data_IF_331142133260
#
_entry.id   IF_331142133260
#
_cell.length_a   1.000
_cell.length_b   1.000
_cell.length_c   1.000
_cell.angle_alpha   90.00
_cell.angle_beta   90.00
_cell.angle_gamma   90.00
#
_symmetry.space_group_name_H-M   'P 1'
#
loop_
_entity.id
_entity.type
_entity.pdbx_description
1 polymer ?
#
# COMPACT_ATOMS: atom_id res chain seq x y z
N UNK A 1 32.27 3.12 -2.24
CA UNK A 1 30.61 2.94 -2.02
C UNK A 1 30.25 2.10 -2.85
N UNK A 2 29.10 0.88 -2.24
CA UNK A 2 28.47 -0.21 -2.74
C UNK A 2 27.24 0.44 -3.61
N UNK A 3 27.37 0.23 -5.32
CA UNK A 3 26.24 0.66 -6.08
C UNK A 3 24.69 -0.38 -5.97
N UNK A 4 23.41 -0.25 -5.50
CA UNK A 4 22.34 -1.54 -5.68
C UNK A 4 21.51 -0.83 -6.74
N UNK A 5 20.71 -1.57 -7.39
CA UNK A 5 19.79 -1.08 -8.78
C UNK A 5 18.47 -0.94 -7.63
N UNK A 6 17.38 -0.07 -7.84
CA UNK A 6 16.46 0.20 -7.07
C UNK A 6 15.54 -1.05 -7.08
N UNK A 7 15.41 -1.97 -7.85
CA UNK A 7 15.14 -3.45 -8.12
C UNK A 7 15.36 -4.43 -7.03
N UNK A 8 16.84 -4.03 -6.58
CA UNK A 8 17.48 -5.23 -6.09
C UNK A 8 17.13 -4.89 -4.48
N UNK A 9 17.07 -3.44 -4.26
CA UNK A 9 17.03 -2.99 -2.84
C UNK A 9 16.65 -3.95 -1.87
N UNK A 10 15.08 -4.35 -2.34
CA UNK A 10 14.26 -4.83 -1.51
C UNK A 10 14.74 -6.24 -0.82
N UNK A 11 15.26 -7.39 -2.14
CA UNK A 11 16.06 -8.18 -1.52
C UNK A 11 17.15 -8.38 -0.73
N UNK A 12 18.35 -7.35 -1.06
CA UNK A 12 19.70 -6.78 -0.37
C UNK A 12 18.86 -6.53 1.03
N UNK A 13 17.88 -5.51 1.53
CA UNK A 13 17.36 -5.63 2.72
C UNK A 13 16.92 -6.25 3.56
N UNK A 14 15.90 -7.39 2.66
CA UNK A 14 15.16 -8.83 3.39
C UNK A 14 16.17 -9.13 3.51
N UNK A 15 17.53 -9.58 2.77
CA UNK A 15 18.14 -10.78 3.25
C UNK A 15 19.17 -10.78 4.38
N UNK A 16 19.73 -9.81 4.87
CA UNK A 16 20.52 -8.90 5.67
C UNK A 16 20.24 -8.08 7.16
N UNK A 17 19.38 -7.39 7.42
CA UNK A 17 18.54 -6.62 8.59
C UNK A 17 17.13 -7.12 9.02
N UNK A 18 17.15 -7.22 10.13
CA UNK A 18 16.45 -7.41 10.71
C UNK A 18 15.33 -6.50 11.48
N UNK A 19 15.85 -5.21 11.43
CA UNK A 19 14.84 -3.90 12.15
C UNK A 19 15.19 -2.85 11.38
N UNK A 20 14.53 -1.76 11.36
CA UNK A 20 14.41 -0.59 10.70
C UNK A 20 15.53 0.00 10.77
N UNK A 21 15.92 0.04 12.35
CA UNK A 21 17.10 0.75 12.85
C UNK A 21 18.63 0.26 12.43
N UNK A 22 18.28 -0.92 11.63
CA UNK A 22 19.81 -1.57 10.68
C UNK A 22 19.63 -0.93 9.61
N UNK A 23 18.42 -0.82 8.87
CA UNK A 23 18.04 -0.53 7.77
C UNK A 23 18.80 0.93 7.18
N UNK A 24 18.66 1.70 8.14
CA UNK A 24 18.75 3.34 8.24
C UNK A 24 20.36 3.23 8.28
N UNK A 25 20.54 2.38 8.92
CA UNK A 25 22.22 2.78 9.33
C UNK A 25 22.88 2.34 7.99
N UNK A 26 22.52 1.22 7.48
CA UNK A 26 23.15 0.46 5.96
C UNK A 26 22.94 1.50 5.08
N UNK A 27 22.09 1.99 4.92
CA UNK A 27 21.70 2.85 3.35
C UNK A 27 22.74 4.03 3.11
N UNK A 28 22.93 4.45 4.28
CA UNK A 28 24.18 5.39 4.72
C UNK A 28 25.94 4.66 3.18
N UNK A 29 26.04 3.18 3.82
CA UNK A 29 26.96 3.04 3.04
C UNK A 29 27.12 2.55 1.77
N UNK A 30 25.60 2.86 0.78
CA UNK A 30 25.31 2.08 -0.34
C UNK A 30 24.64 3.75 -1.24
N UNK A 31 24.76 3.74 -2.49
CA UNK A 31 24.03 4.27 -3.72
C UNK A 31 22.45 2.97 -4.15
N UNK A 32 21.41 3.72 -3.95
CA UNK A 32 20.58 3.23 -5.16
C UNK A 32 20.80 4.05 -6.44
N UNK A 33 20.61 3.21 -7.75
CA UNK A 33 20.66 3.69 -8.75
C UNK A 33 19.54 3.11 -9.82
N UNK A 34 19.09 4.07 -10.77
CA UNK A 34 18.71 3.20 -11.65
C UNK A 34 18.94 2.25 -12.47
N UNK A 35 17.83 1.04 -12.96
CA UNK A 35 18.14 0.08 -13.88
C UNK A 35 18.77 0.29 -15.63
N UNK A 36 18.15 1.59 -15.62
CA UNK A 36 18.29 1.80 -17.30
C UNK A 36 18.14 3.83 -17.38
N UNK A 37 18.92 3.99 -18.21
CA UNK A 37 18.24 5.10 -19.03
C UNK A 37 17.57 5.06 -20.17
N UNK A 38 16.89 5.85 -20.60
CA UNK A 38 16.30 5.15 -22.02
C UNK A 38 17.07 6.02 -23.15
N UNK A 39 16.31 6.31 -24.20
CA UNK A 39 17.37 6.41 -25.62
C UNK A 39 17.54 8.11 -25.49
N UNK A 40 16.40 8.83 -24.50
CA UNK A 40 16.57 10.53 -24.27
C UNK A 40 17.67 10.60 -23.08
N UNK A 41 17.95 9.61 -22.47
CA UNK A 41 18.40 9.74 -21.04
C UNK A 41 17.84 10.20 -20.09
N UNK A 42 16.56 9.66 -20.28
CA UNK A 42 15.89 10.06 -18.77
C UNK A 42 15.91 8.64 -17.92
N UNK A 43 15.97 8.64 -16.54
CA UNK A 43 16.42 7.21 -15.87
C UNK A 43 15.18 6.26 -15.64
N UNK A 44 15.28 5.19 -16.14
CA UNK A 44 13.81 4.49 -15.50
C UNK A 44 12.95 4.89 -14.18
N UNK A 45 11.51 5.06 -14.51
CA UNK A 45 11.17 5.44 -12.83
C UNK A 45 11.80 4.42 -11.41
N UNK A 46 12.12 5.42 -10.66
CA UNK A 46 12.45 5.36 -9.56
C UNK A 46 11.64 4.68 -8.38
N UNK A 47 11.80 3.45 -8.14
CA UNK A 47 10.50 3.17 -6.64
C UNK A 47 10.77 3.89 -5.35
N UNK A 48 10.37 4.26 -4.23
CA UNK A 48 10.52 4.81 -3.57
C UNK A 48 9.95 3.15 -2.31
N UNK A 49 10.31 3.22 -1.13
CA UNK A 49 9.97 2.01 0.04
C UNK A 49 9.41 2.56 1.37
N UNK A 50 7.93 2.10 1.31
CA UNK A 50 8.21 1.53 3.11
C UNK A 50 8.65 0.52 3.77
N UNK A 51 9.45 0.88 4.48
CA UNK A 51 9.83 -0.39 5.46
C UNK A 51 9.43 -0.38 6.75
N UNK A 52 8.84 -1.69 7.72
CA UNK A 52 8.87 -2.00 8.93
C UNK A 52 9.34 -2.99 9.28
N UNK A 53 9.26 -2.91 10.76
CA UNK A 53 9.66 -4.02 11.64
C UNK A 53 8.24 -4.73 12.56
N UNK A 54 8.88 -5.69 13.30
CA UNK A 54 7.91 -6.11 14.04
C UNK A 54 7.85 -5.30 15.60
N UNK A 55 8.60 -4.53 15.69
CA UNK A 55 8.42 -2.90 16.77
C UNK A 55 7.36 -2.14 16.62
N UNK A 56 6.63 -1.99 15.27
CA UNK A 56 6.13 -1.18 14.61
C UNK A 56 6.86 0.37 14.45
N UNK A 57 8.04 0.51 14.34
CA UNK A 57 9.07 1.24 13.62
C UNK A 57 8.35 1.08 12.03
N UNK A 58 8.56 2.51 11.63
CA UNK A 58 8.52 2.38 9.89
C UNK A 58 8.89 3.55 9.34
N UNK A 59 9.52 3.75 8.50
CA UNK A 59 9.79 4.60 7.40
C UNK A 59 9.76 4.65 6.02
N UNK A 60 9.47 5.67 5.43
CA UNK A 60 9.49 6.31 4.27
C UNK A 60 11.37 6.02 3.18
N UNK A 61 11.49 5.45 2.63
CA UNK A 61 12.69 5.74 1.75
C UNK A 61 12.64 6.74 0.36
N UNK A 62 12.69 7.47 0.07
CA UNK A 62 12.81 8.26 -1.35
C UNK A 62 14.20 8.73 -1.91
N UNK A 63 14.09 8.22 -3.29
CA UNK A 63 15.34 8.89 -3.86
C UNK A 63 15.12 10.25 -4.48
N UNK A 64 15.92 11.04 -4.05
CA UNK A 64 15.50 12.44 -4.60
C UNK A 64 16.68 13.66 -4.63
N UNK A 65 16.89 14.71 -4.96
CA UNK A 65 17.72 15.39 -5.54
C UNK A 65 19.17 14.70 -6.04
N UNK A 66 18.90 14.34 -7.76
CA UNK A 66 19.79 13.52 -8.07
C UNK A 66 20.76 12.22 -7.36
N UNK A 67 19.67 11.53 -6.91
CA UNK A 67 19.93 10.08 -6.15
C UNK A 67 20.13 10.07 -5.03
N UNK A 68 20.02 11.37 -4.09
CA UNK A 68 20.21 11.36 -2.45
C UNK A 68 19.42 10.65 -1.67
N UNK A 69 19.39 9.83 -1.43
CA UNK A 69 18.51 8.78 -0.29
C UNK A 69 17.72 9.82 1.21
N UNK A 70 16.55 9.68 0.93
CA UNK A 70 16.09 10.53 2.14
C UNK A 70 15.18 10.06 2.93
N UNK A 71 15.37 9.96 4.00
CA UNK A 71 14.29 8.93 5.19
C UNK A 71 13.64 9.72 6.03
N UNK A 72 12.52 9.46 5.99
CA UNK A 72 11.22 9.64 7.06
C UNK A 72 10.65 8.95 7.86
N UNK A 73 10.49 9.26 8.97
CA UNK A 73 9.35 8.60 9.77
C UNK A 73 8.13 8.48 9.26
N UNK A 74 7.69 7.10 8.98
CA UNK A 74 6.30 6.79 8.71
C UNK A 74 5.21 7.09 9.92
N UNK A 75 4.96 8.69 9.83
CA UNK A 75 3.89 8.83 11.09
C UNK A 75 2.55 8.97 10.54
N UNK A 76 2.30 8.93 9.11
CA UNK A 76 1.05 8.72 8.78
C UNK A 76 0.47 7.36 8.75
N UNK A 77 1.37 6.27 8.94
CA UNK A 77 1.68 4.53 8.72
C UNK A 77 0.82 4.03 7.36
N UNK A 78 1.20 4.83 6.29
CA UNK A 78 0.72 4.99 4.99
C UNK A 78 1.74 5.32 4.03
N UNK A 79 1.52 4.75 2.51
CA UNK A 79 2.36 5.10 2.05
C UNK A 79 2.00 5.39 0.40
N UNK A 80 2.01 5.84 -0.82
CA UNK A 80 1.08 5.61 -1.68
C UNK A 80 2.05 5.75 -2.69
N UNK A 81 2.05 7.17 -3.63
CA UNK A 81 3.08 7.65 -4.81
C UNK A 81 3.08 8.93 -4.71
N UNK A 82 3.86 9.49 -5.58
CA UNK A 82 4.18 10.90 -5.80
C UNK A 82 2.55 11.88 -5.70
N UNK A 83 2.81 13.09 -4.67
CA UNK A 83 4.34 13.67 -4.27
C UNK A 83 5.17 12.89 -3.38
N UNK A 84 6.14 14.10 -2.82
CA UNK A 84 7.19 13.29 -1.79
C UNK A 84 6.07 12.69 -0.33
N UNK A 85 7.11 12.49 0.26
CA UNK A 85 6.28 12.00 1.88
C UNK A 85 5.86 13.19 2.57
N UNK A 86 6.35 14.02 2.62
CA UNK A 86 6.43 15.49 3.26
C UNK A 86 5.44 16.16 2.77
N UNK A 87 5.46 15.92 1.56
CA UNK A 87 3.76 16.85 0.72
C UNK A 87 2.84 16.20 1.27
N UNK A 88 2.74 14.77 0.95
CA UNK A 88 1.71 14.18 1.46
C UNK A 88 1.15 13.94 2.76
N UNK A 89 2.27 14.18 3.77
CA UNK A 89 1.73 14.53 5.34
C UNK A 89 1.24 15.87 5.80
N UNK A 90 1.54 17.11 4.94
CA UNK A 90 1.32 18.03 4.74
C UNK A 90 -0.17 18.50 4.05
N UNK A 91 -0.19 17.51 3.05
CA UNK A 91 -1.67 17.62 2.67
C UNK A 91 -2.78 16.97 3.56
N UNK A 92 -2.54 16.09 4.57
CA UNK A 92 -3.61 16.01 5.60
C UNK A 92 -4.51 16.93 6.14
N UNK A 93 -3.58 17.86 6.41
CA UNK A 93 -3.78 19.16 7.10
C UNK A 93 -5.03 19.70 5.99
N UNK A 94 -5.49 19.48 5.26
CA UNK A 94 -7.24 20.16 4.46
C UNK A 94 -7.82 19.10 4.80
N UNK A 95 -7.74 17.84 5.95
CA UNK A 95 -8.69 17.15 5.94
C UNK A 95 -8.95 16.85 7.43
N UNK A 96 -8.27 17.99 8.47
CA UNK A 96 -8.26 17.63 9.73
C UNK A 96 -9.78 17.40 9.80
N UNK A 97 -10.99 18.30 9.16
CA UNK A 97 -12.17 18.14 9.92
C UNK A 97 -12.75 16.88 9.51
N UNK A 98 -12.19 16.08 9.03
CA UNK A 98 -12.69 14.01 8.56
C UNK A 98 -12.88 13.56 9.82
N UNK A 99 -14.34 13.52 9.89
CA UNK A 99 -14.31 12.17 11.48
C UNK A 99 -15.23 10.94 10.49
N UNK A 100 -14.96 9.66 11.88
CA UNK A 100 -15.63 8.98 11.89
C UNK A 100 -16.92 9.00 11.60
N UNK A 101 -18.30 8.52 11.17
CA UNK A 101 -19.77 8.30 11.76
C UNK A 101 -20.71 9.32 11.48
N UNK A 102 -21.24 10.27 11.74
CA UNK A 102 -22.79 10.78 11.63
C UNK A 102 -22.68 12.13 12.28
N UNK A 103 -22.81 13.17 11.47
CA UNK A 103 -22.78 14.49 11.62
C UNK A 103 -24.07 14.72 12.56
N UNK A 104 -24.01 16.01 13.46
CA UNK A 104 -25.22 15.70 14.37
C UNK A 104 -26.26 16.86 13.32
N UNK A 105 -27.63 16.85 13.58
CA UNK A 105 -28.67 16.85 12.93
C UNK A 105 -28.22 18.84 13.34
N UNK A 106 -28.31 19.79 12.80
CA UNK A 106 -28.76 21.20 12.76
C UNK A 106 -29.61 21.85 11.59
N UNK A 107 -30.39 23.14 12.61
CA UNK A 107 -31.37 23.79 11.70
C UNK A 107 -30.39 24.98 10.50
N UNK A 108 -30.49 24.55 9.01
CA UNK A 108 -30.41 25.38 7.83
C UNK A 108 -31.69 26.37 7.82
N UNK A 109 -31.80 27.64 8.15
CA UNK A 109 -32.45 28.11 8.10
C UNK A 109 -33.57 27.78 8.62
N UNK A 110 -34.78 27.59 7.58
CA UNK A 110 -35.95 26.98 8.28
C UNK A 110 -36.13 25.51 8.26
N UNK A 111 -35.11 24.71 7.75
CA UNK A 111 -35.15 23.45 7.57
C UNK A 111 -34.24 22.53 8.26
N UNK A 112 -34.98 21.20 9.22
CA UNK A 112 -34.23 20.36 9.97
C UNK A 112 -33.57 19.52 9.43
N UNK A 113 -32.06 19.80 9.24
CA UNK A 113 -31.11 19.14 8.17
C UNK A 113 -30.24 17.98 9.11
N UNK A 114 -30.56 16.60 8.71
CA UNK A 114 -30.60 15.54 9.43
C UNK A 114 -29.36 14.73 8.57
N UNK A 115 -28.60 13.64 9.27
CA UNK A 115 -27.71 13.00 8.26
C UNK A 115 -28.63 11.93 7.65
N UNK A 116 -28.54 11.43 6.45
CA UNK A 116 -28.96 10.43 5.80
C UNK A 116 -28.88 8.98 6.49
N UNK A 117 -28.12 8.88 7.13
CA UNK A 117 -27.18 7.45 7.41
C UNK A 117 -25.82 7.85 8.00
N UNK A 118 -24.98 6.67 8.37
CA UNK A 118 -22.77 6.10 8.45
C UNK A 118 -22.70 6.99 7.34
N UNK A 119 -21.76 8.05 7.66
CA UNK A 119 -20.87 9.03 6.52
C UNK A 119 -20.39 10.33 6.58
N UNK A 120 -21.89 11.07 6.77
CA UNK A 120 -21.80 11.89 6.52
C UNK A 120 -20.55 13.04 7.62
N UNK A 121 -19.99 12.35 8.55
CA UNK A 121 -19.00 13.22 9.66
C UNK A 121 -17.55 13.17 8.70
N UNK A 122 -17.67 12.37 7.30
CA UNK A 122 -16.42 12.92 6.66
C UNK A 122 -16.92 13.24 4.57
N UNK A 123 -17.62 13.58 4.86
CA UNK A 123 -18.04 14.15 3.26
C UNK A 123 -17.43 14.95 2.98
N UNK A 124 -16.24 14.68 2.00
CA UNK A 124 -15.25 15.85 1.48
C UNK A 124 -13.85 14.64 1.64
N UNK A 125 -14.41 13.34 2.20
CA UNK A 125 -13.11 12.43 1.37
C UNK A 125 -12.87 12.37 0.58
N UNK A 126 -11.77 12.65 -0.37
CA UNK A 126 -11.65 12.10 -1.72
C UNK A 126 -11.92 11.01 -2.34
N UNK A 127 -12.67 10.81 -3.47
CA UNK A 127 -12.95 9.55 -3.63
C UNK A 127 -12.28 8.96 -5.00
N UNK A 128 -11.64 10.32 -6.05
CA UNK A 128 -10.38 9.31 -7.04
C UNK A 128 -9.29 8.26 -6.81
N UNK A 129 -9.00 7.93 -7.71
CA UNK A 129 -7.15 7.03 -8.06
C UNK A 129 -6.23 7.54 -7.63
N UNK A 130 -6.34 9.10 -7.76
CA UNK A 130 -4.96 9.98 -7.79
C UNK A 130 -4.16 9.34 -6.71
N UNK A 131 -2.37 9.16 -6.32
CA UNK A 131 -1.65 8.94 -4.65
C UNK A 131 -2.45 9.60 -4.07
N UNK A 132 -2.12 11.45 -3.86
CA UNK A 132 -3.08 12.00 -2.75
C UNK A 132 -3.80 11.69 -2.67
N UNK A 133 -5.20 11.30 -3.28
CA UNK A 133 -6.92 11.36 -2.88
C UNK A 133 -6.57 9.40 -1.89
N UNK A 134 -6.28 8.74 -2.41
CA UNK A 134 -5.34 7.07 -1.97
C UNK A 134 -4.99 7.28 -0.97
N UNK A 135 -3.91 8.30 -1.02
CA UNK A 135 -3.13 8.62 0.69
C UNK A 135 -4.13 9.40 1.87
N UNK A 136 -4.70 10.04 1.07
CA UNK A 136 -5.65 10.62 2.48
C UNK A 136 -7.00 9.58 2.66
N UNK A 137 -7.22 8.31 1.96
CA UNK A 137 -8.19 8.06 2.49
C UNK A 137 -8.26 6.81 3.21
N UNK A 138 -6.14 6.43 2.43
CA UNK A 138 -5.72 5.11 3.88
C UNK A 138 -5.30 5.55 4.77
N UNK A 139 -5.05 7.19 5.04
CA UNK A 139 -4.44 7.65 6.44
C UNK A 139 -6.09 7.54 7.59
N UNK A 140 -6.84 8.47 6.68
CA UNK A 140 -8.48 8.46 7.27
C UNK A 140 -8.84 6.92 7.89
N UNK A 141 -8.99 5.62 7.01
CA UNK A 141 -9.08 3.97 7.28
C UNK A 141 -8.14 3.49 8.17
N UNK A 142 -6.94 3.81 8.09
CA UNK A 142 -5.91 3.13 9.19
C UNK A 142 -5.88 3.76 10.36
N UNK A 143 -6.19 5.12 10.48
CA UNK A 143 -6.47 6.43 11.76
C UNK A 143 -7.94 5.74 12.41
N UNK A 144 -8.82 5.50 11.86
CA UNK A 144 -10.00 5.20 12.38
C UNK A 144 -10.42 3.61 12.87
N UNK A 145 -9.28 2.91 12.37
CA UNK A 145 -9.69 1.56 12.54
C UNK A 145 -9.69 1.06 14.26
N UNK A 146 -10.06 0.51 14.36
CA UNK A 146 -9.74 0.04 16.37
C UNK A 146 -8.49 -0.91 16.37
N UNK A 147 -8.07 -1.59 17.61
CA UNK A 147 -7.05 -2.12 17.56
C UNK A 147 -7.76 -3.61 17.83
N UNK A 148 -6.95 -4.14 17.07
CA UNK A 148 -7.88 -6.24 17.26
C UNK A 148 -7.31 -6.62 18.16
N UNK A 149 -7.51 -7.46 18.58
CA UNK A 149 -7.21 -8.38 19.55
C UNK A 149 -6.60 -9.48 18.74
N UNK A 150 -6.48 -10.29 17.66
CA UNK A 150 -6.42 -11.60 17.26
C UNK A 150 -5.14 -10.68 16.13
N UNK A 151 -4.39 -11.64 15.19
CA UNK A 151 -3.77 -11.43 13.92
C UNK A 151 -4.55 -11.43 12.81
N UNK A 152 -5.67 -12.10 13.17
CA UNK A 152 -6.74 -13.06 12.11
C UNK A 152 -7.80 -11.79 11.56
N UNK A 153 -8.03 -11.21 12.93
CA UNK A 153 -9.32 -9.92 12.84
C UNK A 153 -7.95 -8.85 12.34
N UNK A 154 -6.94 -8.45 12.54
CA UNK A 154 -6.45 -7.31 12.14
C UNK A 154 -5.81 -8.08 10.50
N UNK A 155 -5.80 -8.84 10.20
CA UNK A 155 -5.21 -9.29 8.76
C UNK A 155 -6.68 -8.85 7.91
N UNK A 156 -7.58 -9.36 8.57
CA UNK A 156 -9.25 -9.37 7.67
C UNK A 156 -9.43 -8.04 7.42
N UNK A 157 -9.01 -7.05 8.77
CA UNK A 157 -9.45 -5.47 8.57
C UNK A 157 -8.45 -4.82 7.38
N UNK A 158 -7.10 -5.01 7.53
CA UNK A 158 -6.19 -4.61 6.34
C UNK A 158 -6.76 -5.16 5.22
N UNK A 159 -7.21 -6.14 4.26
CA UNK A 159 -8.27 -6.43 3.40
C UNK A 159 -9.88 -5.68 3.37
N UNK A 160 -9.99 -5.51 3.94
CA UNK A 160 -11.30 -4.82 4.06
C UNK A 160 -11.07 -3.31 3.73
N UNK A 161 -9.80 -2.26 4.49
CA UNK A 161 -9.27 -1.45 4.16
C UNK A 161 -8.96 -1.24 2.37
N UNK A 162 -7.74 -2.25 2.04
CA UNK A 162 -7.41 -2.10 0.67
C UNK A 162 -8.23 -2.16 -0.14
N UNK A 163 -9.76 -2.60 0.21
CA UNK A 163 -10.39 -3.18 -1.00
C UNK A 163 -10.85 -1.92 -1.66
N UNK A 164 -10.74 -0.35 -0.69
CA UNK A 164 -10.99 0.62 -1.28
C UNK A 164 -9.85 1.24 -2.29
N UNK A 165 -9.44 0.69 -2.20
CA UNK A 165 -8.07 0.70 -3.59
C UNK A 165 -8.00 -0.20 -4.66
N UNK A 166 -9.00 -1.01 -4.42
CA UNK A 166 -8.90 -1.54 -5.75
C UNK A 166 -9.52 -0.89 -7.30
N UNK A 167 -8.33 -0.92 -8.19
CA UNK A 167 -8.93 -0.04 -9.33
C UNK A 167 -9.40 -0.93 -10.49
N UNK A 168 -10.32 -0.83 -10.82
CA UNK A 168 -11.64 -1.79 -12.08
C UNK A 168 -9.90 -1.14 -13.24
N UNK A 169 -9.72 -2.31 -14.47
CA UNK A 169 -9.29 -2.06 -15.32
C UNK A 169 -10.37 -1.28 -16.35
N UNK A 170 -9.79 -0.06 -17.28
CA UNK A 170 -10.06 0.96 -18.11
C UNK A 170 -10.56 1.79 -16.73
N UNK A 171 -10.30 2.54 -15.94
CA UNK A 171 -10.34 3.55 -14.61
C UNK A 171 -9.33 4.45 -14.90
N UNK A 172 -7.97 3.93 -15.57
CA UNK A 172 -6.78 4.95 -15.55
C UNK A 172 -6.55 5.48 -17.22
N UNK A 173 -7.35 5.05 -17.93
CA UNK A 173 -7.45 5.36 -19.21
C UNK A 173 -7.99 6.63 -20.06
N UNK A 174 -7.96 7.30 -20.79
CA UNK A 174 -9.19 8.47 -21.07
C UNK A 174 -9.60 7.62 -22.63
N UNK A 175 -9.28 6.47 -23.17
CA UNK A 175 -9.76 6.11 -24.27
C UNK A 175 -9.96 4.44 -24.03
N UNK A 176 -10.93 3.57 -24.29
CA UNK A 176 -11.13 2.46 -24.13
C UNK A 176 -10.80 1.91 -25.50
N UNK A 177 -10.43 2.29 -26.51
CA UNK A 177 -9.09 1.43 -27.63
C UNK A 177 -7.87 1.46 -27.00
N UNK A 178 -7.36 1.70 -26.28
CA UNK A 178 -6.09 2.07 -26.03
C UNK A 178 -5.51 1.34 -24.05
N UNK A 179 -6.79 0.81 -23.76
CA UNK A 179 -6.41 -0.10 -22.34
C UNK A 179 -5.42 -1.60 -22.74
N UNK A 180 -4.11 -1.58 -22.42
CA UNK A 180 -2.91 -2.32 -22.30
C UNK A 180 -3.53 -3.90 -21.98
N UNK A 181 -2.82 -5.03 -22.33
CA UNK A 181 -2.87 -6.19 -21.86
C UNK A 181 -2.23 -6.23 -20.24
N UNK A 182 -1.47 -5.44 -20.09
CA UNK A 182 -0.96 -5.22 -18.59
C UNK A 182 -1.51 -3.87 -18.12
N UNK A 183 -2.88 -4.21 -17.39
CA UNK A 183 -3.71 -3.01 -16.90
C UNK A 183 -2.89 -2.70 -15.63
N UNK A 184 -3.17 -1.03 -15.50
CA UNK A 184 -2.52 -0.74 -14.17
C UNK A 184 -3.33 -0.50 -13.08
N UNK A 185 -4.62 -1.74 -13.24
CA UNK A 185 -5.20 -2.04 -12.31
C UNK A 185 -4.71 -2.69 -10.91
N UNK A 186 -5.71 -2.62 -10.21
CA UNK A 186 -4.87 -3.48 -9.16
C UNK A 186 -5.07 -5.42 -9.12
N UNK A 187 -3.25 -5.14 -9.58
CA UNK A 187 -3.19 -6.84 -9.91
C UNK A 187 -3.26 -7.61 -8.73
N UNK A 188 -2.59 -7.32 -7.77
CA UNK A 188 -3.34 -8.17 -6.38
C UNK A 188 -2.93 -7.46 -4.83
N UNK A 189 -3.42 -8.03 -4.20
CA UNK A 189 -2.97 -7.14 -2.43
C UNK A 189 -2.83 -8.16 -1.51
N UNK A 190 -1.74 -7.55 -0.94
CA UNK A 190 -1.33 -8.75 -0.10
C UNK A 190 -1.32 -7.86 1.30
N UNK A 191 -1.27 -8.72 2.69
CA UNK A 191 -1.05 -8.26 4.13
C UNK A 191 -0.25 -9.30 4.65
N UNK A 192 0.72 -8.87 5.12
CA UNK A 192 2.42 -9.27 5.82
C UNK A 192 1.93 -9.18 7.30
N UNK A 193 1.19 -10.24 8.44
CA UNK A 193 1.31 -10.44 9.45
C UNK A 193 3.48 -10.51 9.99
N UNK A 194 3.48 -9.44 10.56
CA UNK A 194 5.22 -10.01 10.73
C UNK A 194 5.46 -10.80 12.16
N UNK A 195 4.37 -10.72 13.17
CA UNK A 195 4.46 -11.40 14.41
C UNK A 195 4.51 -12.61 14.40
N UNK A 196 3.71 -13.31 13.27
CA UNK A 196 3.53 -14.68 12.91
C UNK A 196 4.54 -15.19 11.92
N UNK A 197 4.90 -14.12 10.96
CA UNK A 197 5.52 -14.40 9.77
C UNK A 197 4.55 -15.21 8.95
N UNK A 198 3.60 -14.44 8.24
CA UNK A 198 2.90 -14.85 7.59
C UNK A 198 2.51 -14.39 6.28
N UNK A 199 2.60 -14.31 5.07
CA UNK A 199 2.16 -13.67 4.20
C UNK A 199 0.58 -13.98 3.69
N UNK A 200 -0.33 -13.38 3.26
CA UNK A 200 -1.85 -12.99 2.71
C UNK A 200 -1.78 -12.10 1.55
N UNK A 201 -2.14 -12.93 0.61
CA UNK A 201 -2.51 -12.45 -0.81
C UNK A 201 -4.19 -12.81 -1.19
N UNK A 202 -4.47 -11.63 -1.79
CA UNK A 202 -5.28 -12.22 -2.98
C UNK A 202 -5.22 -11.45 -4.61
N UNK A 203 -5.55 -11.55 -5.95
CA UNK A 203 -5.50 -11.67 -6.88
C UNK A 203 -6.62 -10.83 -7.35
N UNK A 204 -6.28 -10.15 -9.34
CA UNK A 204 -7.30 -9.25 -9.62
C UNK A 204 -8.62 -10.33 -10.17
N UNK A 205 -8.12 -11.60 -10.09
CA UNK A 205 -8.83 -12.66 -10.35
C UNK A 205 -9.15 -13.95 -9.80
N UNK A 206 -8.71 -13.87 -8.50
CA UNK A 206 -9.22 -14.76 -7.75
C UNK A 206 -9.16 -14.14 -5.97
N UNK A 207 -10.07 -13.66 -6.12
CA UNK A 207 -10.58 -13.07 -4.07
C UNK A 207 -10.32 -14.22 -3.29
N UNK A 208 -10.19 -15.36 -3.25
CA UNK A 208 -9.60 -16.08 -2.07
C UNK A 208 -8.62 -15.68 -1.72
N UNK A 209 -8.45 -15.12 -0.35
CA UNK A 209 -6.95 -15.14 0.16
C UNK A 209 -6.55 -16.12 0.94
N UNK A 210 -4.79 -16.28 0.11
CA UNK A 210 -4.20 -17.29 0.39
C UNK A 210 -3.36 -17.02 1.67
N UNK A 211 -2.63 -18.16 2.19
CA UNK A 211 -1.38 -17.93 3.12
C UNK A 211 -0.29 -18.47 2.76
N UNK A 212 0.62 -17.55 2.93
CA UNK A 212 2.12 -18.45 3.01
C UNK A 212 2.54 -18.52 4.29
N UNK A 213 2.99 -19.58 5.39
CA UNK A 213 3.67 -19.16 6.41
C UNK A 213 5.05 -19.53 6.03
N UNK A 214 5.78 -18.16 6.77
CA UNK A 214 7.54 -17.79 6.06
C UNK A 214 8.47 -18.84 6.73
N UNK A 215 7.75 -19.73 7.78
CA UNK A 215 8.24 -20.36 8.60
C UNK A 215 8.64 -22.00 8.11
N UNK A 216 7.92 -22.44 7.02
CA UNK A 216 8.05 -23.63 6.30
C UNK A 216 8.37 -23.08 4.64
N UNK A 217 9.42 -21.80 4.87
CA UNK A 217 9.93 -22.46 3.55
C UNK A 217 11.20 -22.60 3.98
N UNK A 218 11.83 -23.26 3.16
CA UNK A 218 13.54 -23.54 2.83
C UNK A 218 14.18 -22.48 2.51
N UNK A 219 14.92 -21.34 3.15
CA UNK A 219 15.64 -19.84 3.21
C UNK A 219 17.33 -20.63 2.73
N UNK A 220 17.35 -21.85 2.77
CA UNK A 220 18.53 -22.34 2.87
C UNK A 220 18.58 -23.28 1.01
N UNK A 221 17.57 -23.46 0.65
CA UNK A 221 17.31 -23.76 -0.61
C UNK A 221 18.48 -22.98 -1.47
N UNK A 222 19.21 -24.08 -2.77
CA UNK A 222 20.11 -23.55 -3.56
C UNK A 222 19.52 -23.05 -4.81
N UNK A 223 18.28 -23.04 -4.59
CA UNK A 223 17.45 -22.64 -6.09
C UNK A 223 16.33 -22.21 -5.76
N UNK A 224 16.03 -21.23 -6.14
CA UNK A 224 14.90 -19.77 -6.09
C UNK A 224 13.62 -21.21 -6.50
N UNK A 225 12.69 -20.81 -5.34
CA UNK A 225 11.34 -21.50 -6.06
C UNK A 225 10.53 -20.48 -6.28
N UNK A 226 9.38 -20.22 -7.59
CA UNK A 226 8.93 -19.67 -8.16
C UNK A 226 7.44 -20.47 -8.58
N UNK A 227 6.39 -19.82 -8.31
CA UNK A 227 5.22 -20.35 -8.47
C UNK A 227 4.12 -19.34 -9.00
N UNK A 228 3.36 -19.08 -10.00
CA UNK A 228 1.98 -18.34 -10.10
C UNK A 228 1.36 -18.10 -8.85
N UNK A 229 0.95 -16.39 -8.73
CA UNK A 229 0.09 -16.41 -7.58
C UNK A 229 -0.88 -17.04 -7.73
N UNK A 230 -2.04 -16.98 -9.15
CA UNK A 230 -3.34 -17.87 -9.29
C UNK A 230 -2.82 -18.75 -10.48
N UNK A 231 -4.20 -18.68 -11.21
CA UNK A 231 -4.46 -19.43 -12.86
C UNK A 231 -4.60 -19.07 -13.47
N UNK A 232 -5.04 -17.11 -13.51
CA UNK A 232 -5.46 -16.22 -14.17
C UNK A 232 -7.03 -16.68 -14.55
N UNK A 233 -7.69 -17.49 -13.71
CA UNK A 233 -9.25 -17.20 -14.01
C UNK A 233 -9.74 -16.85 -12.91
N UNK A 234 -10.89 -16.61 -13.10
CA UNK A 234 -12.30 -16.44 -12.10
C UNK A 234 -13.23 -17.83 -12.03
N UNK A 235 -13.45 -17.70 -10.29
CA UNK A 235 -13.37 -18.96 -9.59
C UNK A 235 -14.84 -18.34 -8.96
N UNK A 236 -15.61 -19.57 -8.51
CA UNK A 236 -16.54 -19.81 -7.29
C UNK A 236 -17.08 -20.39 -6.69
N UNK A 237 -16.78 -20.63 -5.90
CA UNK A 237 -17.44 -21.95 -5.24
C UNK A 237 -19.05 -22.07 -5.00
N UNK A 238 -19.54 -23.63 -5.05
CA UNK A 238 -20.72 -23.38 -5.56
C UNK A 238 -21.30 -23.62 -3.97
N UNK A 239 -22.58 -23.33 -4.18
CA UNK A 239 -23.30 -23.12 -2.61
C UNK A 239 -24.44 -24.03 -2.65
N UNK A 240 -24.40 -25.27 -2.32
CA UNK A 240 -26.00 -26.31 -2.34
C UNK A 240 -26.19 -26.30 -1.23
N UNK A 241 -27.58 -25.18 -0.87
CA UNK A 241 -29.02 -24.83 0.41
C UNK A 241 -29.16 -26.72 0.21
N UNK A 242 -29.44 -26.96 1.52
CA UNK A 242 -29.98 -28.17 1.10
C UNK A 242 -31.22 -27.67 2.39
#
# INVERSE_FOLDING_TARGET
>A
MNNITDMDFVRWMLSQYSTVAEVEAALSKIKIVTVYFDSEGNPSPTAHWRVSDKQGNSIVIEIMDHGKINIHKNTAKVLTNSPDYNWQVTNLNNYINLHPGISAPQKINGVEAKSFGVGSNFVGLPGDISPPSRFVRAAFYVNSAPVFKTSQEAVSQAFHILNNFDIPIGSEFNDKSHIPDLPSATQWTSVIDQGNGELFYKTMHDSTIRRVELSKLDFNAKTEHKQPLDNGKFTTQDVVIK
#
